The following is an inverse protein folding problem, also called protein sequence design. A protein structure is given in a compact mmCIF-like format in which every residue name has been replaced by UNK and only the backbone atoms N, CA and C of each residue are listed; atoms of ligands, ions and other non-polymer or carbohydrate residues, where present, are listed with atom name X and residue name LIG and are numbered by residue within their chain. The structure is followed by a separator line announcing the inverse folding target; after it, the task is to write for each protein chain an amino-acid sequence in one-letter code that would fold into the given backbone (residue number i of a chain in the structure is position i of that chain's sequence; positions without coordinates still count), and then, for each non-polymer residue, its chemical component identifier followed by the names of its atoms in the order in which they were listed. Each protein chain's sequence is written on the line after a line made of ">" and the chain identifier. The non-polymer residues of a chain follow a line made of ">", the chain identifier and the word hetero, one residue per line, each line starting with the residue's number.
data_IF_853717949772
#
_entry.id   IF_853717949772
#
_cell.length_a   1.000
_cell.length_b   1.000
_cell.length_c   1.000
_cell.angle_alpha   90.00
_cell.angle_beta   90.00
_cell.angle_gamma   90.00
#
_symmetry.space_group_name_H-M   'P 1'
#
loop_
_entity.id
_entity.type
_entity.pdbx_description
1 polymer ?
#
# COMPACT_ATOMS: atom_id res chain seq x y z
N UNK A 1 -8.90 7.23 -16.60
CA UNK A 1 -9.31 7.71 -15.60
C UNK A 1 -8.09 8.21 -15.11
N UNK A 2 -8.10 9.24 -14.31
CA UNK A 2 -7.16 10.47 -13.43
C UNK A 2 -6.86 9.35 -12.08
N UNK A 3 -5.83 9.24 -11.09
CA UNK A 3 -5.16 8.80 -10.24
C UNK A 3 -4.28 9.65 -9.44
N UNK A 4 -4.53 9.21 -8.42
CA UNK A 4 -3.81 10.34 -7.53
C UNK A 4 -3.05 9.14 -6.43
N UNK A 5 -1.98 9.46 -5.94
CA UNK A 5 -1.01 9.08 -4.55
C UNK A 5 0.22 10.20 -4.13
N UNK A 6 -0.25 9.85 -2.75
CA UNK A 6 -0.41 10.84 -1.43
C UNK A 6 1.27 10.44 -0.91
N UNK A 7 1.95 11.47 -0.94
CA UNK A 7 3.31 11.63 0.07
C UNK A 7 3.12 12.41 0.89
N UNK A 8 3.18 11.95 2.41
CA UNK A 8 2.80 12.58 3.51
C UNK A 8 3.85 12.33 4.44
N UNK A 9 4.48 13.22 5.62
CA UNK A 9 4.94 13.29 6.34
C UNK A 9 4.10 13.34 7.34
N UNK A 10 4.15 12.36 8.61
CA UNK A 10 3.61 12.64 9.87
C UNK A 10 4.17 12.75 11.28
N UNK A 11 3.30 13.24 12.61
CA UNK A 11 3.23 14.12 13.75
C UNK A 11 2.86 12.96 14.49
N UNK A 12 3.56 13.56 15.57
CA UNK A 12 2.55 12.91 16.83
C UNK A 12 1.25 13.20 16.89
N UNK A 13 0.76 14.27 16.25
CA UNK A 13 -0.88 14.43 16.41
C UNK A 13 -1.21 13.96 15.46
N UNK A 14 -2.08 12.68 15.82
CA UNK A 14 -3.29 11.94 15.36
C UNK A 14 -4.33 13.05 14.33
N UNK A 15 -4.68 13.81 14.69
CA UNK A 15 -5.74 14.65 14.42
C UNK A 15 -5.18 15.44 12.93
N UNK A 16 -3.91 16.07 13.45
CA UNK A 16 -3.38 16.88 12.51
C UNK A 16 -2.92 16.25 11.19
N UNK A 17 -2.53 14.74 10.94
CA UNK A 17 -2.52 13.55 10.02
C UNK A 17 -3.47 13.20 9.48
N UNK A 18 -4.53 13.14 10.19
CA UNK A 18 -5.72 13.14 9.21
C UNK A 18 -6.43 14.16 8.95
N UNK A 19 -6.20 15.36 9.25
CA UNK A 19 -6.89 17.08 8.47
C UNK A 19 -6.00 17.59 7.30
N UNK A 20 -4.65 16.46 7.81
CA UNK A 20 -3.36 16.77 6.32
C UNK A 20 -3.54 15.98 5.61
N UNK A 21 -4.16 14.50 5.50
CA UNK A 21 -4.67 13.50 5.03
C UNK A 21 -5.81 14.40 3.90
N UNK A 22 -6.79 14.88 4.90
CA UNK A 22 -7.61 15.41 3.87
C UNK A 22 -7.65 16.17 3.10
N UNK A 23 -6.52 17.24 3.58
CA UNK A 23 -6.58 18.83 2.98
C UNK A 23 -5.73 17.83 1.71
N UNK A 24 -4.46 16.86 1.22
CA UNK A 24 -3.72 16.37 0.14
C UNK A 24 -5.10 15.79 -0.67
N UNK A 25 -6.23 15.04 -0.07
CA UNK A 25 -7.24 14.18 -0.44
C UNK A 25 -8.17 15.02 -1.66
N UNK A 26 -8.25 16.29 -1.03
CA UNK A 26 -9.37 17.84 -1.65
C UNK A 26 -8.62 18.01 -2.61
N UNK A 27 -7.14 18.65 -2.36
CA UNK A 27 -6.36 19.21 -3.68
C UNK A 27 -6.06 17.78 -4.65
N UNK A 28 -5.84 16.88 -4.48
CA UNK A 28 -6.12 15.67 -5.53
C UNK A 28 -7.00 15.71 -6.72
N UNK A 29 -8.56 15.81 -5.36
CA UNK A 29 -10.14 15.22 -6.32
C UNK A 29 -10.45 17.20 -6.95
N UNK A 30 -9.98 17.77 -6.32
CA UNK A 30 -9.98 19.48 -7.54
C UNK A 30 -9.39 19.67 -8.70
N UNK A 31 -8.18 18.24 -8.95
CA UNK A 31 -7.18 18.45 -10.00
C UNK A 31 -8.09 17.04 -10.50
N UNK A 32 -9.11 16.43 -10.48
CA UNK A 32 -9.22 15.50 -11.04
C UNK A 32 -9.44 14.07 -10.97
N UNK A 33 -8.85 13.75 -9.67
CA UNK A 33 -8.31 12.75 -9.22
C UNK A 33 -9.87 11.86 -9.15
N UNK A 34 -9.59 10.97 -9.76
CA UNK A 34 -11.22 9.72 -9.13
C UNK A 34 -10.78 8.68 -8.48
N UNK A 35 -9.29 8.40 -8.03
CA UNK A 35 -9.04 7.45 -7.76
C UNK A 35 -7.54 7.90 -6.65
N UNK A 36 -7.63 7.96 -5.06
CA UNK A 36 -6.44 8.47 -4.38
C UNK A 36 -6.64 7.42 -3.54
N UNK A 37 -5.23 7.48 -3.37
CA UNK A 37 -4.34 6.25 -3.05
C UNK A 37 -3.45 7.32 -1.31
N UNK A 38 -4.00 7.43 -0.21
CA UNK A 38 -3.00 7.47 1.04
C UNK A 38 -1.81 6.26 1.24
N UNK A 39 -0.58 6.68 1.59
CA UNK A 39 0.19 5.60 2.48
C UNK A 39 -0.37 4.58 3.65
N UNK A 40 0.60 3.88 4.13
CA UNK A 40 0.50 3.25 5.20
C UNK A 40 0.50 3.70 6.49
N UNK A 41 -0.46 3.02 7.04
CA UNK A 41 -0.93 3.84 8.91
C UNK A 41 -0.96 5.26 8.40
N UNK A 42 -1.46 5.88 7.70
CA UNK A 42 -1.27 7.60 7.59
C UNK A 42 -1.68 8.66 8.73
N UNK A 43 -2.46 7.95 9.75
CA UNK A 43 -2.71 8.71 10.62
C UNK A 43 -2.06 9.07 11.70
N UNK A 44 -1.12 7.75 11.98
CA UNK A 44 0.11 8.35 13.40
C UNK A 44 1.67 8.07 12.77
N UNK A 45 2.27 7.80 13.65
CA UNK A 45 3.92 7.69 13.58
C UNK A 45 3.91 6.25 13.06
N UNK A 46 4.71 5.62 12.93
CA UNK A 46 5.13 4.54 12.41
C UNK A 46 5.44 4.06 14.02
N UNK A 47 4.78 3.62 14.59
CA UNK A 47 4.50 3.02 16.27
C UNK A 47 5.50 2.22 16.15
N UNK A 48 5.85 1.21 14.95
CA UNK A 48 5.96 -0.37 15.18
C UNK A 48 7.87 -0.18 15.63
N UNK A 49 8.67 0.84 15.76
CA UNK A 49 9.72 0.62 15.92
C UNK A 49 10.53 0.47 17.45
N UNK A 50 9.23 0.22 18.10
CA UNK A 50 9.39 -0.85 19.09
C UNK A 50 7.84 -1.35 19.94
N UNK A 51 8.14 -2.29 20.99
CA UNK A 51 7.27 -3.22 21.17
C UNK A 51 6.36 -2.62 22.43
N UNK A 52 5.72 -1.96 22.47
CA UNK A 52 4.91 -0.75 23.63
C UNK A 52 3.79 -1.12 23.50
N UNK A 53 3.00 -1.95 24.52
CA UNK A 53 1.77 -1.88 24.45
C UNK A 53 0.52 -1.21 24.83
N UNK A 54 0.83 0.05 25.09
CA UNK A 54 0.01 1.12 25.12
C UNK A 54 -0.23 1.89 23.23
N UNK A 55 0.54 1.18 22.24
CA UNK A 55 0.18 1.56 21.28
C UNK A 55 -0.61 1.16 20.41
N UNK A 56 -1.57 0.07 20.93
CA UNK A 56 -2.29 -0.58 21.04
C UNK A 56 -3.89 0.24 20.71
N UNK A 57 -3.73 1.40 22.09
CA UNK A 57 -4.64 2.22 22.22
C UNK A 57 -5.30 2.89 21.05
N UNK A 58 -3.83 3.06 19.81
CA UNK A 58 -3.99 3.80 18.30
C UNK A 58 -4.96 2.79 17.55
N UNK A 59 -5.52 1.64 17.79
CA UNK A 59 -6.27 0.64 16.70
C UNK A 59 -7.77 1.29 16.96
N UNK A 60 -8.22 1.21 16.15
CA UNK A 60 -9.85 1.55 15.51
C UNK A 60 -10.49 0.49 15.10
N UNK A 61 -11.79 0.21 15.26
CA UNK A 61 -12.73 -1.32 14.65
C UNK A 61 -12.86 -0.60 13.05
N UNK A 62 -13.11 -1.60 12.17
CA UNK A 62 -13.54 -1.27 11.11
C UNK A 62 -15.16 -1.71 10.50
N UNK A 63 -15.88 -0.87 10.13
CA UNK A 63 -15.68 0.79 10.25
C UNK A 63 -15.92 1.05 11.70
N UNK A 64 -15.52 2.57 11.89
CA UNK A 64 -14.90 2.95 12.67
C UNK A 64 -14.69 4.39 12.21
N UNK A 65 -14.19 5.49 13.70
CA UNK A 65 -14.11 6.63 13.25
C UNK A 65 -13.27 6.99 12.33
N UNK A 66 -11.99 6.65 11.71
CA UNK A 66 -11.50 7.35 10.57
C UNK A 66 -11.80 6.22 9.14
N UNK A 67 -12.44 5.33 8.95
CA UNK A 67 -13.47 5.05 8.15
C UNK A 67 -14.80 5.77 7.53
N UNK A 68 -15.50 5.93 8.46
CA UNK A 68 -16.48 6.88 8.79
C UNK A 68 -16.13 8.11 8.20
N UNK A 69 -15.06 8.94 8.69
CA UNK A 69 -14.17 10.25 8.08
C UNK A 69 -14.13 10.28 6.58
N UNK A 70 -13.22 9.28 6.04
CA UNK A 70 -12.75 8.86 5.19
C UNK A 70 -13.67 8.46 3.85
N UNK A 71 -14.96 7.88 4.45
CA UNK A 71 -16.11 7.82 3.59
C UNK A 71 -16.95 8.79 3.42
N UNK A 72 -17.25 9.81 4.33
CA UNK A 72 -17.99 11.18 3.99
C UNK A 72 -16.93 12.04 2.88
N UNK A 73 -15.30 11.90 3.12
CA UNK A 73 -14.85 12.72 2.16
C UNK A 73 -14.70 12.17 0.79
N UNK A 74 -14.69 10.75 0.64
CA UNK A 74 -14.85 10.15 -0.52
C UNK A 74 -16.12 10.40 -1.66
N UNK A 75 -17.39 10.65 -0.66
CA UNK A 75 -18.76 11.14 -1.07
C UNK A 75 -18.76 12.46 -1.51
N UNK A 76 -18.11 13.18 -0.70
CA UNK A 76 -17.96 14.50 -0.84
C UNK A 76 -17.74 15.37 -2.05
N UNK A 77 -16.21 14.18 -2.48
CA UNK A 77 -15.46 14.73 -3.79
C UNK A 77 -16.01 13.54 -5.39
N UNK A 78 -16.87 12.53 -4.63
CA UNK A 78 -17.33 11.81 -5.66
C UNK A 78 -16.00 11.02 -6.69
N UNK A 79 -15.50 10.33 -5.48
CA UNK A 79 -14.11 9.74 -5.74
C UNK A 79 -13.77 8.03 -4.91
N UNK A 80 -13.03 7.26 -5.53
CA UNK A 80 -12.62 6.11 -4.97
C UNK A 80 -11.81 6.43 -4.16
N UNK A 81 -11.75 6.24 -2.38
CA UNK A 81 -10.46 6.49 -1.46
C UNK A 81 -9.97 5.16 -1.07
N UNK A 82 -8.61 5.14 -1.40
CA UNK A 82 -7.41 4.10 -0.51
C UNK A 82 -7.19 4.51 1.01
N UNK A 83 -7.64 4.26 2.06
CA UNK A 83 -6.55 4.30 3.57
C UNK A 83 -5.61 3.13 3.97
N UNK A 84 -5.03 3.43 5.19
CA UNK A 84 -4.65 2.08 5.34
C UNK A 84 -4.52 3.07 7.14
N UNK A 85 -4.92 1.95 8.23
CA UNK A 85 -4.74 2.08 9.25
C UNK A 85 -4.61 0.66 9.98
N UNK A 86 -4.40 1.40 11.86
CA UNK A 86 -4.42 0.05 12.34
C UNK A 86 -5.81 -0.39 12.81
N UNK A 87 -6.04 -1.99 12.51
CA UNK A 87 -7.50 -2.45 12.88
C UNK A 87 -7.56 -3.15 14.21
N UNK A 88 -7.97 -3.13 15.12
CA UNK A 88 -8.89 -3.77 15.96
C UNK A 88 -10.25 -4.48 15.48
N UNK A 89 -9.46 -5.69 15.13
CA UNK A 89 -11.12 -6.52 14.91
C UNK A 89 -11.62 -7.70 15.85
N UNK A 90 -11.29 -7.56 17.03
CA UNK A 90 -11.46 -8.26 18.30
C UNK A 90 -10.70 -7.94 19.32
N UNK A 91 -11.34 -8.22 20.60
CA UNK A 91 -10.05 -8.00 21.85
C UNK A 91 -9.01 -8.94 21.67
N UNK A 92 -7.30 -8.47 21.38
CA UNK A 92 -6.29 -9.09 21.52
C UNK A 92 -6.32 -9.80 19.90
N UNK A 93 -6.42 -8.69 19.10
CA UNK A 93 -6.74 -9.46 17.37
C UNK A 93 -6.84 -7.85 17.15
N UNK A 94 -5.39 -7.60 16.13
CA UNK A 94 -5.05 -6.43 15.26
C UNK A 94 -4.33 -6.85 14.05
N UNK A 95 -4.38 -6.01 13.16
CA UNK A 95 -4.31 -5.92 11.77
C UNK A 95 -3.63 -4.72 11.33
N UNK A 96 -2.73 -4.50 10.89
CA UNK A 96 -2.42 -3.62 9.47
C UNK A 96 -3.53 -3.61 8.32
N UNK A 97 -4.71 -2.98 7.83
CA UNK A 97 -5.11 -3.26 7.30
C UNK A 97 -5.81 -1.62 6.07
N UNK A 98 -5.60 -2.16 4.75
CA UNK A 98 -6.20 -0.92 4.08
C UNK A 98 -7.57 -0.78 3.39
N UNK A 99 -8.15 -0.33 3.88
CA UNK A 99 -9.46 -0.02 3.08
C UNK A 99 -9.80 0.25 1.77
N UNK A 100 -10.76 0.16 1.50
CA UNK A 100 -11.27 0.95 0.26
C UNK A 100 -12.59 1.75 0.20
N UNK A 101 -13.18 3.00 0.40
CA UNK A 101 -14.14 3.90 0.43
C UNK A 101 -14.32 4.24 -1.04
N UNK A 102 -15.70 3.39 -1.77
CA UNK A 102 -16.80 3.68 -3.24
C UNK A 102 -16.81 5.67 -2.95
N UNK A 103 -17.54 5.71 -4.25
CA UNK A 103 -17.61 7.07 -4.25
C UNK A 103 -18.66 7.68 -3.26
N UNK A 104 -19.81 6.61 -3.25
CA UNK A 104 -20.91 7.33 -2.09
C UNK A 104 -20.87 6.96 -0.78
N UNK A 105 -19.49 6.38 -0.26
CA UNK A 105 -18.16 6.55 0.86
C UNK A 105 -19.45 5.12 1.53
N UNK A 106 -19.21 4.13 1.06
CA UNK A 106 -19.52 3.12 1.26
C UNK A 106 -18.26 2.21 1.34
N UNK A 107 -18.02 1.46 2.53
CA UNK A 107 -16.55 0.58 2.19
C UNK A 107 -16.95 -0.57 1.22
N UNK A 108 -15.76 -0.68 0.16
CA UNK A 108 -16.25 -1.50 -1.10
C UNK A 108 -15.25 -2.72 -0.64
N UNK A 109 -14.38 -2.26 0.41
CA UNK A 109 -13.74 -3.53 1.07
C UNK A 109 -12.59 -3.66 1.65
N UNK A 110 -11.90 -4.45 2.00
CA UNK A 110 -10.91 -4.22 2.81
C UNK A 110 -9.29 -5.33 2.58
N UNK A 111 -8.19 -5.21 2.73
CA UNK A 111 -6.90 -6.00 2.68
C UNK A 111 -6.33 -5.80 4.08
N UNK A 112 -6.10 -6.86 4.76
CA UNK A 112 -4.95 -7.36 5.93
C UNK A 112 -3.95 -7.79 5.85
N UNK A 113 -3.02 -7.11 5.44
CA UNK A 113 -1.45 -7.50 5.72
C UNK A 113 -0.95 -8.79 5.64
N UNK A 114 -0.37 -9.59 4.37
CA UNK A 114 -0.43 -10.34 4.62
C UNK A 114 1.09 -11.20 5.04
N UNK A 115 1.96 -10.52 4.70
CA UNK A 115 3.30 -10.27 4.94
C UNK A 115 3.97 -9.14 6.22
N UNK A 116 4.02 -9.74 6.89
CA UNK A 116 4.20 -8.96 8.52
C UNK A 116 5.77 -8.99 9.11
N UNK A 117 6.73 -7.58 8.63
CA UNK A 117 8.13 -7.21 8.77
C UNK A 117 7.85 -8.08 10.71
N UNK A 118 9.37 -8.70 10.86
CA UNK A 118 9.68 -8.55 11.79
C UNK A 118 11.78 -7.98 11.81
N UNK A 119 11.72 -7.18 11.38
CA UNK A 119 13.37 -7.02 11.23
C UNK A 119 13.55 -5.88 12.33
N UNK A 120 14.80 -5.69 13.18
CA UNK A 120 15.39 -4.85 13.79
C UNK A 120 14.40 -2.96 13.27
N UNK A 121 13.91 -2.24 14.31
CA UNK A 121 13.25 -1.10 14.16
C UNK A 121 11.91 -1.48 13.36
N UNK A 122 11.53 -2.69 12.83
CA UNK A 122 10.35 -2.79 12.48
C UNK A 122 9.68 -4.11 12.86
N UNK A 123 9.17 -3.79 14.46
CA UNK A 123 8.47 -4.61 15.01
C UNK A 123 7.20 -4.67 14.94
N UNK A 124 6.72 -4.94 13.35
CA UNK A 124 5.14 -5.01 13.25
C UNK A 124 4.87 -6.42 13.88
N UNK A 125 5.05 -8.05 14.10
CA UNK A 125 4.62 -8.83 14.49
C UNK A 125 4.15 -8.69 16.25
N UNK A 126 4.84 -7.99 16.87
CA UNK A 126 4.26 -7.96 18.10
C UNK A 126 2.95 -7.06 17.85
N UNK A 127 2.49 -6.31 16.64
CA UNK A 127 1.11 -5.71 16.62
C UNK A 127 -0.08 -6.19 15.85
N UNK A 128 0.50 -6.69 15.02
CA UNK A 128 -0.28 -7.03 13.79
C UNK A 128 -0.26 -8.78 13.69
N UNK A 129 -1.15 -9.37 13.57
CA UNK A 129 -1.83 -10.58 12.83
C UNK A 129 -1.93 -10.43 11.28
N UNK A 130 -1.15 -11.74 10.41
CA UNK A 130 -1.18 -11.60 9.05
C UNK A 130 -2.57 -11.65 9.33
N UNK A 131 -3.35 -11.34 7.94
CA UNK A 131 -4.50 -11.37 7.01
C UNK A 131 -5.03 -12.75 7.00
N UNK A 132 -6.31 -12.98 6.66
CA UNK A 132 -6.47 -14.49 6.54
C UNK A 132 -6.46 -15.48 4.98
N UNK A 133 -5.67 -15.98 5.21
CA UNK A 133 -5.09 -16.79 4.03
C UNK A 133 -6.46 -17.52 3.02
N UNK A 134 -7.23 -17.20 3.10
CA UNK A 134 -8.86 -17.98 3.00
C UNK A 134 -10.15 -17.05 3.49
N UNK A 135 -11.06 -16.53 2.62
CA UNK A 135 -12.11 -16.34 3.42
C UNK A 135 -13.23 -17.29 3.56
N UNK A 136 -14.41 -17.49 4.47
CA UNK A 136 -15.30 -18.27 4.88
C UNK A 136 -16.12 -18.76 3.05
N UNK A 137 -15.90 -18.16 2.13
CA UNK A 137 -16.50 -17.66 0.83
C UNK A 137 -15.51 -18.71 -0.23
N UNK A 138 -14.45 -19.28 0.62
CA UNK A 138 -13.07 -20.10 -0.12
C UNK A 138 -12.01 -19.03 -0.92
N UNK A 139 -12.66 -17.45 -0.90
CA UNK A 139 -11.63 -16.79 -1.88
C UNK A 139 -10.44 -16.87 -0.80
N UNK A 140 -9.12 -16.52 -1.72
CA UNK A 140 -8.00 -16.20 -1.04
C UNK A 140 -7.90 -14.80 -0.79
N UNK A 141 -6.98 -14.87 0.04
CA UNK A 141 -6.53 -13.04 1.46
C UNK A 141 -6.20 -12.82 0.19
N UNK A 142 -5.76 -12.73 -1.07
CA UNK A 142 -5.01 -11.95 -2.06
C UNK A 142 -6.13 -11.91 -3.20
N UNK A 143 -7.15 -11.52 -2.63
CA UNK A 143 -8.57 -11.18 -3.88
C UNK A 143 -8.68 -9.18 -4.01
N UNK A 144 -8.54 -9.16 -5.60
CA UNK A 144 -8.85 -7.57 -5.26
C UNK A 144 -10.47 -6.83 -5.17
N UNK A 145 -10.10 -6.07 -4.88
CA UNK A 145 -11.34 -5.50 -4.66
C UNK A 145 -12.13 -5.07 -5.69
N UNK A 146 -13.04 -4.91 -6.12
CA UNK A 146 -14.06 -4.48 -6.97
C UNK A 146 -14.50 -2.79 -6.51
N UNK A 147 -14.83 -1.88 -7.36
CA UNK A 147 -15.12 -0.42 -7.33
C UNK A 147 -15.11 -0.04 -8.80
N UNK A 148 -15.84 0.87 -8.76
CA UNK A 148 -16.23 1.83 -9.71
C UNK A 148 -15.52 2.00 -11.05
N UNK A 149 -14.16 2.22 -10.41
CA UNK A 149 -12.52 2.49 -11.21
C UNK A 149 -12.14 1.79 -11.43
N UNK A 150 -12.54 0.27 -11.19
CA UNK A 150 -11.71 -1.26 -11.25
C UNK A 150 -11.83 -1.91 -10.35
N UNK A 151 -11.02 -3.37 -10.92
CA UNK A 151 -10.55 -3.88 -9.67
C UNK A 151 -9.05 -3.66 -8.87
N UNK A 152 -8.96 -3.30 -7.77
CA UNK A 152 -8.22 -2.77 -7.50
C UNK A 152 -7.08 -4.06 -6.02
N UNK A 153 -6.02 -4.67 -7.05
CA UNK A 153 -5.09 -5.15 -6.14
C UNK A 153 -4.29 -4.36 -4.99
N UNK A 154 -5.03 -4.39 -4.16
CA UNK A 154 -4.51 -4.30 -3.05
C UNK A 154 -3.65 -4.41 -2.29
N UNK A 155 -2.37 -3.97 -1.57
CA UNK A 155 -1.17 -4.60 -1.02
C UNK A 155 -0.82 -3.76 -0.14
N UNK A 156 0.27 -4.21 0.98
CA UNK A 156 0.27 -3.37 1.98
C UNK A 156 2.21 -3.54 2.21
N UNK A 157 2.69 -2.50 1.74
CA UNK A 157 4.45 -2.23 2.15
C UNK A 157 5.04 -3.79 2.22
N UNK A 158 5.30 -4.08 3.06
CA UNK A 158 6.13 -5.71 2.82
C UNK A 158 5.69 -6.70 1.92
N UNK A 159 4.67 -6.75 1.29
CA UNK A 159 4.39 -7.55 0.32
C UNK A 159 4.46 -7.06 -1.12
N UNK A 160 5.40 -5.80 -0.53
CA UNK A 160 5.99 -5.31 -2.29
C UNK A 160 7.25 -6.05 -2.73
N UNK A 161 7.48 -7.00 -1.44
CA UNK A 161 9.07 -8.07 -1.96
C UNK A 161 8.37 -9.32 -2.37
N UNK A 162 7.36 -9.60 -2.66
CA UNK A 162 6.83 -10.76 -2.76
C UNK A 162 6.18 -11.16 -4.26
N UNK A 163 6.82 -11.33 -5.37
CA UNK A 163 6.06 -11.93 -6.30
C UNK A 163 5.01 -12.30 -7.25
N UNK A 164 4.59 -13.52 -5.57
CA UNK A 164 3.80 -14.60 -5.25
C UNK A 164 2.36 -13.28 -5.01
N UNK A 165 1.98 -12.45 -4.44
CA UNK A 165 1.40 -11.53 -4.12
C UNK A 165 0.43 -11.02 -4.74
N UNK A 166 1.56 -10.36 -5.67
CA UNK A 166 1.35 -9.33 -6.63
C UNK A 166 0.61 -10.26 -8.24
N UNK A 167 1.08 -11.51 -8.46
CA UNK A 167 0.48 -12.68 -9.04
C UNK A 167 -0.91 -13.05 -8.91
N UNK A 168 -0.84 -13.49 -7.63
CA UNK A 168 -2.05 -13.84 -6.84
C UNK A 168 -2.89 -12.53 -7.85
N UNK A 169 -2.62 -11.62 -7.15
CA UNK A 169 -3.83 -10.32 -7.52
C UNK A 169 -4.47 -10.47 -8.95
N UNK A 170 -3.33 -10.77 -10.01
CA UNK A 170 -3.31 -10.44 -11.51
C UNK A 170 -4.11 -11.73 -11.83
N UNK A 171 -3.73 -12.57 -10.99
CA UNK A 171 -4.65 -13.93 -11.85
C UNK A 171 -6.28 -13.58 -11.01
N UNK A 172 -6.46 -12.87 -9.92
CA UNK A 172 -7.96 -12.90 -10.01
C UNK A 172 -8.31 -11.64 -10.52
N UNK A 173 -7.94 -11.24 -11.74
CA UNK A 173 -8.31 -9.97 -12.29
C UNK A 173 -8.32 -8.40 -11.75
N UNK A 174 -7.29 -8.28 -11.34
CA UNK A 174 -7.21 -7.02 -10.73
C UNK A 174 -6.69 -6.09 -12.36
N UNK A 175 -7.11 -5.35 -12.13
CA UNK A 175 -6.79 -4.23 -13.15
C UNK A 175 -5.66 -3.38 -13.10
N UNK A 176 -4.91 -2.97 -11.77
CA UNK A 176 -4.11 -2.09 -11.27
C UNK A 176 -3.76 -2.65 -9.76
N UNK A 177 -2.37 -2.73 -9.26
CA UNK A 177 -1.70 -3.19 -8.18
C UNK A 177 -1.25 -1.76 -6.85
N UNK A 178 -1.74 -1.55 -6.04
CA UNK A 178 -1.56 -0.45 -5.11
C UNK A 178 -0.76 -1.01 -4.28
N UNK A 179 0.03 0.01 -3.75
CA UNK A 179 1.13 -0.32 -2.35
C UNK A 179 0.75 0.83 -1.34
N UNK A 180 -0.58 0.70 -0.80
CA UNK A 180 0.50 1.81 0.69
C UNK A 180 1.74 1.29 1.18
N UNK A 181 2.03 2.50 1.51
CA UNK A 181 3.43 2.15 2.32
C UNK A 181 4.13 2.64 3.25
N UNK A 182 4.74 2.15 4.65
CA UNK A 182 5.61 3.16 5.16
C UNK A 182 7.24 2.15 5.59
N UNK A 183 8.24 2.93 4.57
CA UNK A 183 9.31 2.14 4.62
C UNK A 183 10.70 3.19 4.17
N UNK A 184 11.57 2.98 4.91
CA UNK A 184 12.55 3.93 5.21
C UNK A 184 14.00 3.65 5.50
N UNK A 185 15.25 4.19 5.59
CA UNK A 185 16.49 3.97 6.17
C UNK A 185 16.69 4.03 7.43
N UNK A 186 17.24 3.24 8.08
CA UNK A 186 18.19 3.40 9.02
C UNK A 186 19.12 4.11 9.23
N UNK A 187 18.94 5.35 9.93
CA UNK A 187 20.25 6.69 10.08
C UNK A 187 21.47 6.24 9.61
N UNK A 188 22.08 4.75 10.11
CA UNK A 188 23.41 4.44 9.97
C UNK A 188 23.76 3.89 8.97
N UNK A 189 22.59 3.94 8.50
CA UNK A 189 23.30 3.23 6.89
C UNK A 189 23.88 3.98 6.23
N UNK A 190 25.47 3.60 4.99
CA UNK A 190 25.82 4.56 4.36
C UNK A 190 25.06 4.61 3.27
N UNK A 191 25.87 5.60 2.08
CA UNK A 191 25.15 6.10 1.28
C UNK A 191 24.99 5.19 -0.30
N UNK A 192 25.85 4.27 -0.04
CA UNK A 192 25.99 3.31 -1.15
C UNK A 192 24.88 1.96 -0.76
N UNK A 193 24.42 1.70 0.74
CA UNK A 193 23.56 0.85 1.20
C UNK A 193 22.14 1.85 0.62
N UNK A 194 21.65 2.91 1.64
CA UNK A 194 20.37 3.59 1.15
C UNK A 194 20.18 3.78 -0.37
N UNK A 195 21.16 3.56 -1.44
CA UNK A 195 20.45 3.69 -2.87
C UNK A 195 20.23 2.30 -3.39
N UNK A 196 21.07 1.51 -2.64
CA UNK A 196 21.04 -0.11 -2.91
C UNK A 196 19.53 -0.60 -2.83
N UNK A 197 19.16 0.09 -1.43
CA UNK A 197 17.65 -0.25 -1.07
C UNK A 197 16.79 0.11 -1.62
N UNK A 198 16.99 1.20 -1.66
CA UNK A 198 15.87 2.29 -2.86
C UNK A 198 15.82 2.03 -4.09
N UNK A 199 16.48 1.40 -4.55
CA UNK A 199 16.50 0.84 -6.26
C UNK A 199 16.05 -0.47 -5.84
N UNK A 200 16.67 -1.41 -4.72
CA UNK A 200 15.93 -3.00 -5.00
C UNK A 200 14.05 -2.51 -4.54
N UNK A 201 13.39 -1.23 -4.10
CA UNK A 201 11.99 -1.23 -3.27
C UNK A 201 11.65 -1.07 -4.78
N UNK A 202 12.17 -0.03 -6.08
CA UNK A 202 11.30 0.60 -7.21
C UNK A 202 11.74 -0.51 -8.07
N UNK A 203 12.83 -0.97 -8.17
CA UNK A 203 12.86 -2.67 -9.41
C UNK A 203 11.54 -2.92 -8.77
N UNK A 204 11.98 -3.93 -7.85
CA UNK A 204 10.57 -5.17 -7.42
C UNK A 204 9.36 -4.79 -8.07
N UNK A 205 9.23 -3.73 -7.36
CA UNK A 205 7.34 -3.51 -7.29
C UNK A 205 7.26 -2.72 -9.12
N UNK A 206 8.24 -2.22 -10.18
CA UNK A 206 8.15 -1.98 -11.11
C UNK A 206 8.14 -3.59 -12.01
N UNK A 207 9.07 -4.20 -11.28
CA UNK A 207 8.82 -5.65 -11.86
C UNK A 207 7.50 -6.23 -11.91
N UNK A 208 6.79 -6.28 -10.87
CA UNK A 208 5.53 -6.95 -10.47
C UNK A 208 4.68 -6.21 -11.81
N UNK A 209 4.60 -5.21 -11.98
CA UNK A 209 3.93 -4.32 -13.10
C UNK A 209 4.21 -5.24 -14.70
N UNK A 210 5.54 -5.13 -14.72
CA UNK A 210 6.13 -5.69 -16.35
C UNK A 210 5.56 -7.34 -16.19
N UNK A 211 5.82 -8.20 -15.22
CA UNK A 211 5.35 -9.47 -15.48
C UNK A 211 3.72 -9.31 -15.13
N UNK A 212 3.33 -8.60 -14.66
CA UNK A 212 1.62 -8.97 -14.54
C UNK A 212 0.86 -8.20 -16.08
N UNK A 213 1.59 -7.34 -16.45
CA UNK A 213 1.36 -6.14 -17.96
C UNK A 213 0.07 -5.23 -16.70
N UNK A 214 0.10 -4.92 -15.44
CA UNK A 214 -0.80 -3.57 -15.04
C UNK A 214 0.25 -2.62 -14.30
N UNK A 215 -0.85 -1.40 -14.06
CA UNK A 215 0.15 -0.37 -13.40
C UNK A 215 0.11 -0.60 -12.70
N UNK A 216 0.89 -0.39 -11.68
CA UNK A 216 1.51 -0.03 -10.23
C UNK A 216 1.79 1.10 -9.51
N UNK A 217 0.36 1.44 -8.26
CA UNK A 217 0.65 2.88 -7.83
C UNK A 217 0.93 2.51 -6.06
N UNK A 218 2.47 3.60 -5.82
CA UNK A 218 3.25 3.47 -4.75
C UNK A 218 2.75 4.85 -3.35
N UNK A 219 3.04 4.71 -3.00
CA UNK A 219 2.13 5.58 -1.59
C UNK A 219 3.66 5.33 -1.05
N UNK A 220 4.11 5.76 -0.14
CA UNK A 220 5.11 5.93 0.60
C UNK A 220 5.25 6.86 1.47
N UNK A 221 5.91 7.33 2.78
CA UNK A 221 5.63 8.27 3.87
C UNK A 221 6.51 8.42 3.10
N UNK A 222 7.19 10.04 3.91
CA UNK A 222 8.22 10.98 3.74
C UNK A 222 8.71 11.25 4.96
N UNK A 223 9.78 12.02 5.21
CA UNK A 223 10.22 12.63 6.37
C UNK A 223 11.10 11.91 7.44
N UNK A 224 11.60 12.06 8.78
CA UNK A 224 12.02 11.55 9.77
C UNK A 224 11.10 11.06 10.77
N UNK A 225 11.12 10.32 11.33
CA UNK A 225 9.87 9.91 12.66
C UNK A 225 11.26 9.10 13.49
N UNK A 226 11.71 10.04 14.71
CA UNK A 226 12.45 9.83 15.74
C UNK A 226 12.02 8.69 17.08
N UNK A 227 12.43 7.45 16.75
CA UNK A 227 12.23 6.25 17.42
C UNK A 227 12.09 7.00 19.14
N UNK A 228 11.08 5.67 20.22
CA UNK A 228 11.03 6.59 21.33
C UNK A 228 12.20 6.15 22.43
N UNK A 229 12.46 6.65 23.41
CA UNK A 229 13.55 6.59 23.97
C UNK A 229 14.34 5.48 23.66
N UNK A 230 13.71 4.23 24.21
CA UNK A 230 14.48 3.02 23.63
C UNK A 230 14.25 1.81 22.74
N UNK A 231 13.62 2.63 21.46
CA UNK A 231 13.69 2.12 19.95
C UNK A 231 14.78 2.50 18.69
N UNK A 232 15.89 2.87 18.97
CA UNK A 232 17.28 2.90 17.98
C UNK A 232 17.28 4.60 17.41
N UNK A 233 17.78 4.12 16.57
CA UNK A 233 18.22 6.02 16.23
C UNK A 233 16.72 7.00 14.99
N UNK A 234 15.89 6.01 15.15
CA UNK A 234 14.61 6.48 14.32
C UNK A 234 14.32 6.09 12.69
N UNK A 235 13.86 6.40 11.88
CA UNK A 235 13.63 6.10 10.36
C UNK A 235 13.30 7.63 10.00
N UNK A 236 14.47 7.66 9.05
CA UNK A 236 14.49 8.14 7.65
C UNK A 236 13.59 7.33 6.26
N UNK A 237 12.11 7.86 6.35
CA UNK A 237 11.08 7.63 5.09
C UNK A 237 11.64 7.92 3.70
N UNK A 238 12.22 7.44 2.99
CA UNK A 238 12.77 7.98 1.89
C UNK A 238 11.51 8.13 0.80
N UNK A 239 10.63 8.53 1.04
CA UNK A 239 9.54 9.05 -0.12
C UNK A 239 9.51 8.40 -0.96
N UNK A 240 9.91 8.75 -2.44
CA UNK A 240 9.99 8.31 -4.07
C UNK A 240 8.66 7.72 -4.46
N UNK A 241 7.52 7.68 -3.41
CA UNK A 241 6.12 7.58 -4.19
C UNK A 241 6.41 7.65 -6.01
N UNK A 242 5.83 6.85 -6.29
CA UNK A 242 5.14 6.71 -7.92
C UNK A 242 4.67 6.04 -8.54
N UNK A 243 3.68 6.26 -9.97
CA UNK A 243 2.84 5.35 -10.49
C UNK A 243 4.08 5.14 -11.80
N UNK A 244 3.42 3.52 -12.42
CA UNK A 244 4.21 3.04 -13.18
C UNK A 244 3.08 2.47 -14.38
N UNK A 245 3.88 2.07 -15.83
CA UNK A 245 2.46 1.68 -16.47
C UNK A 245 2.82 0.21 -16.56
N UNK A 246 2.40 -0.55 -17.55
CA UNK A 246 2.30 -1.80 -17.14
C UNK A 246 3.60 -2.66 -18.06
N UNK A 247 4.64 -1.67 -18.35
CA UNK A 247 6.14 -1.92 -18.63
C UNK A 247 6.80 -1.51 -17.79
N UNK A 248 6.38 -1.33 -16.73
CA UNK A 248 7.32 -0.76 -15.85
C UNK A 248 8.03 0.69 -15.87
N UNK A 249 7.47 1.59 -16.87
CA UNK A 249 7.98 3.13 -16.93
C UNK A 249 7.10 4.03 -16.47
N UNK A 250 8.02 4.75 -15.63
CA UNK A 250 7.78 5.55 -14.79
C UNK A 250 6.55 6.53 -15.56
N UNK A 251 5.58 6.85 -14.79
CA UNK A 251 4.29 7.86 -15.39
C UNK A 251 4.53 8.97 -14.75
N UNK A 252 4.31 9.22 -13.26
CA UNK A 252 4.82 9.72 -12.32
C UNK A 252 6.16 9.60 -11.25
N UNK A 253 6.81 10.28 -10.67
CA UNK A 253 7.56 9.96 -9.51
C UNK A 253 7.47 11.28 -8.26
N UNK A 254 8.00 10.91 -7.22
CA UNK A 254 8.11 12.38 -6.37
C UNK A 254 9.54 11.83 -6.15
N UNK A 255 10.19 13.13 -5.30
CA UNK A 255 10.99 13.00 -4.68
C UNK A 255 11.42 12.71 -3.52
N UNK A 256 12.55 12.46 -2.74
CA UNK A 256 12.56 11.81 -1.36
C UNK A 256 12.24 12.67 -0.38
N UNK A 257 12.04 14.22 -0.20
CA UNK A 257 11.87 15.05 0.65
C UNK A 257 10.23 15.69 0.84
N UNK A 258 9.67 15.57 -0.74
CA UNK A 258 8.42 16.82 -0.04
C UNK A 258 7.53 15.94 0.13
N UNK A 259 6.64 16.89 0.71
CA UNK A 259 4.97 16.31 1.32
C UNK A 259 4.42 16.36 -0.55
N UNK A 260 3.96 15.32 -1.29
CA UNK A 260 2.97 15.82 -2.77
C UNK A 260 1.91 15.03 -3.16
N UNK A 261 1.22 15.46 -3.98
CA UNK A 261 0.04 14.84 -4.75
C UNK A 261 0.67 14.35 -6.17
N UNK A 262 0.71 13.56 -6.33
CA UNK A 262 1.06 12.73 -7.48
C UNK A 262 -0.28 12.26 -8.61
N UNK A 263 -0.24 13.21 -9.68
CA UNK A 263 -1.30 12.98 -10.41
C UNK A 263 -1.25 12.45 -11.89
N UNK A 264 -1.88 11.02 -11.74
CA UNK A 264 -1.34 11.44 -13.60
C UNK A 264 -2.90 10.29 -14.44
N UNK A 265 -3.35 10.32 -15.74
CA UNK A 265 -4.05 9.60 -16.71
C UNK A 265 -3.69 8.04 -16.99
N UNK A 266 -4.21 7.41 -15.98
CA UNK A 266 -4.14 5.50 -16.63
C UNK A 266 -4.86 5.74 -17.46
N UNK A 267 -4.21 4.85 -18.82
CA UNK A 267 -5.14 4.25 -19.91
C UNK A 267 -5.05 2.11 -19.43
N UNK A 268 -6.23 2.10 -18.80
CA UNK A 268 -6.17 0.61 -18.79
C UNK A 268 -6.75 -0.60 -19.55
N UNK A 269 -6.47 0.44 -21.31
CA UNK A 269 -6.97 -0.30 -21.95
C UNK A 269 -5.20 -0.83 -23.00
N UNK A 270 -4.34 0.32 -22.35
CA UNK A 270 -3.04 -0.37 -22.53
C UNK A 270 -2.35 -1.76 -22.10
N UNK A 271 -2.91 -1.74 -20.99
CA UNK A 271 -2.52 -3.16 -20.33
C UNK A 271 -2.74 -4.43 -20.77
N UNK A 272 -4.33 -4.04 -21.80
CA UNK A 272 -4.71 -5.00 -22.78
C UNK A 272 -4.16 -5.17 -24.12
N UNK A 273 -3.70 -4.06 -24.53
CA UNK A 273 -2.67 -4.04 -25.45
C UNK A 273 -1.15 -4.26 -25.47
N UNK A 274 -0.50 -4.94 -24.18
CA UNK A 274 0.50 -5.37 -23.59
C UNK A 274 0.46 -6.47 -23.13
N UNK A 275 -0.56 -7.26 -22.43
CA UNK A 275 -0.66 -8.30 -22.54
C UNK A 275 -1.32 -9.25 -23.64
N UNK A 276 -1.83 -8.46 -25.06
CA UNK A 276 -1.73 -9.09 -26.42
C UNK A 276 -0.44 -9.56 -27.27
N UNK A 277 0.33 -8.36 -27.20
CA UNK A 277 1.55 -8.67 -27.56
C UNK A 277 2.48 -9.08 -26.54
N UNK A 278 3.05 -8.64 -25.63
CA UNK A 278 3.76 -9.77 -24.71
C UNK A 278 2.58 -10.52 -23.49
N UNK A 279 2.11 -11.83 -24.07
CA UNK A 279 1.17 -12.58 -23.53
C UNK A 279 1.72 -13.36 -22.02
N UNK A 280 2.40 -12.74 -20.97
CA UNK A 280 3.21 -13.69 -19.90
C UNK A 280 2.23 -14.29 -19.24
N UNK A 281 1.17 -14.23 -19.30
CA UNK A 281 0.02 -14.71 -18.31
C UNK A 281 -0.37 -15.75 -19.00
N UNK A 282 -0.50 -15.90 -20.48
CA UNK A 282 -0.54 -17.49 -21.61
C UNK A 282 0.19 -17.96 -21.02
N UNK A 283 1.58 -17.71 -21.10
CA UNK A 283 2.94 -18.52 -21.82
C UNK A 283 3.54 -19.09 -20.09
N UNK A 284 2.31 -18.87 -19.04
CA UNK A 284 2.84 -19.46 -18.00
C UNK A 284 2.72 -20.95 -17.53
N UNK A 285 3.98 -21.30 -17.36
CA UNK A 285 4.29 -22.94 -17.39
C UNK A 285 3.48 -23.73 -15.81
N UNK A 286 1.93 -23.21 -15.91
CA UNK A 286 1.84 -23.95 -14.34
C UNK A 286 1.63 -25.36 -14.62
N UNK A 287 2.43 -26.16 -15.10
CA UNK A 287 2.43 -27.39 -14.90
C UNK A 287 3.77 -27.29 -14.30
N UNK A 288 4.61 -26.18 -14.28
CA UNK A 288 5.96 -26.69 -13.46
C UNK A 288 6.03 -25.56 -12.29
N UNK A 289 5.03 -25.17 -11.81
CA UNK A 289 5.09 -24.18 -10.89
C UNK A 289 3.99 -24.66 -8.95
N UNK A 290 4.45 -26.35 -9.04
CA UNK A 290 3.80 -26.76 -7.75
C UNK A 290 4.77 -26.49 -6.86
N UNK A 291 5.91 -26.24 -6.85
CA UNK A 291 7.04 -26.35 -5.84
C UNK A 291 6.96 -24.56 -5.45
N UNK A 292 6.61 -23.87 -5.90
CA UNK A 292 6.38 -21.92 -4.82
C UNK A 292 5.36 -22.19 -3.72
N UNK A 293 4.99 -23.45 -3.25
CA UNK A 293 4.12 -23.59 -2.23
C UNK A 293 5.40 -24.43 -1.02
N UNK A 294 6.74 -24.72 -1.25
CA UNK A 294 7.57 -25.10 -0.53
C UNK A 294 8.63 -23.89 -0.24
N UNK A 295 8.68 -23.78 0.87
CA UNK A 295 9.93 -22.95 1.32
C UNK A 295 11.41 -23.16 0.94
N UNK A 296 11.20 -24.61 0.49
CA UNK A 296 12.59 -24.92 0.31
C UNK A 296 12.25 -26.46 -1.02
N UNK A 297 13.71 -26.54 -1.68
CA UNK A 297 13.15 -27.55 -2.35
C UNK A 297 14.62 -28.45 -1.86
N UNK A 298 14.60 -29.95 -1.34
CA UNK A 298 15.38 -30.59 -0.56
C UNK A 298 16.07 -31.59 -1.92
#
# INVERSE_FOLDING_TARGET
>A
MRVAVIQQANSADLAANMDRSEALVRDAAAQGAELVMLQELHRSLYFCQTEDTDCFDLAETIPGPSTERLGQLARELDIVLVGSLFEKRATGLYHNTAVVLERDGSLAGIYRKMHIPDDPGFYEKFYFTPGDARFNSGASGFTPIQTSVGKLGLLVCWDQWYPEAARLMALAGADMLLYPTAIGWAPADDDAEKQRQLNAWITIQRAHGIANGLPVLVANRTGFEAAPPDGGDGIQFWGNSFISGPQGEFLAQADADSETVLLHDIDLQRSETVRRIWPYLRDRRIDAYEDLTCRFRD
#
